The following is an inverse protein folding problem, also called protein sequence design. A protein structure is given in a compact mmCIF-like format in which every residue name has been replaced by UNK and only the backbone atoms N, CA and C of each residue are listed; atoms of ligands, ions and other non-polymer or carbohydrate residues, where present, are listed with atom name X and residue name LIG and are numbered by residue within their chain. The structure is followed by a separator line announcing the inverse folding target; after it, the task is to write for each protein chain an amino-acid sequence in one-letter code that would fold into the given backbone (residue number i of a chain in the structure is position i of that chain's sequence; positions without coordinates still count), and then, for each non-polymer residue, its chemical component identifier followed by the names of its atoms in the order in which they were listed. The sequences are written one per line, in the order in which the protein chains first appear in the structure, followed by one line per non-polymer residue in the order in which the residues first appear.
data_IF_866804091532
#
_entry.id   IF_866804091532
#
_cell.length_a   1.000
_cell.length_b   1.000
_cell.length_c   1.000
_cell.angle_alpha   90.00
_cell.angle_beta   90.00
_cell.angle_gamma   90.00
#
_symmetry.space_group_name_H-M   'P 1'
#
loop_
_entity.id
_entity.type
_entity.pdbx_description
1 polymer ?
#
# COMPACT_ATOMS: atom_id res chain seq x y z
N UNK A 1 7.95 -43.66 -10.76
CA UNK A 1 6.51 -43.01 -10.57
C UNK A 1 6.05 -42.23 -9.27
N UNK A 2 6.23 -43.08 -8.45
CA UNK A 2 5.79 -42.72 -6.64
C UNK A 2 6.27 -41.68 -6.56
N UNK A 3 7.68 -41.29 -6.56
CA UNK A 3 8.20 -39.99 -6.15
C UNK A 3 8.17 -38.80 -6.98
N UNK A 4 7.24 -39.36 -8.40
CA UNK A 4 6.93 -37.82 -9.28
C UNK A 4 5.70 -37.53 -8.77
N UNK A 5 4.65 -38.04 -8.31
CA UNK A 5 3.47 -37.98 -7.50
C UNK A 5 3.91 -37.11 -6.25
N UNK A 6 4.87 -37.44 -5.32
CA UNK A 6 5.34 -36.98 -4.00
C UNK A 6 5.89 -35.26 -4.46
N UNK A 7 6.40 -35.43 -5.37
CA UNK A 7 6.95 -33.98 -5.85
C UNK A 7 6.15 -32.84 -6.48
N UNK A 8 5.55 -33.70 -7.24
CA UNK A 8 3.72 -32.45 -7.79
C UNK A 8 2.52 -31.88 -6.13
N UNK A 9 2.99 -33.03 -5.40
CA UNK A 9 2.06 -32.77 -3.87
C UNK A 9 2.63 -31.39 -3.44
N UNK A 10 4.32 -31.71 -3.30
CA UNK A 10 5.13 -30.95 -2.76
C UNK A 10 5.18 -29.60 -3.48
N UNK A 11 4.99 -29.55 -5.05
CA UNK A 11 5.22 -27.95 -5.55
C UNK A 11 3.62 -27.14 -5.24
N UNK A 12 2.53 -27.71 -4.94
CA UNK A 12 1.06 -27.23 -4.77
C UNK A 12 1.11 -26.30 -3.60
N UNK A 13 2.04 -26.67 -2.40
CA UNK A 13 2.19 -26.23 -0.72
C UNK A 13 3.14 -24.80 -0.96
N UNK A 14 3.87 -25.43 -1.83
CA UNK A 14 5.12 -24.42 -1.85
C UNK A 14 4.91 -22.86 -2.80
N UNK A 15 3.73 -23.20 -3.36
CA UNK A 15 3.20 -21.78 -4.09
C UNK A 15 1.99 -20.85 -3.39
N UNK A 16 2.55 -21.03 -1.77
CA UNK A 16 2.26 -20.09 -0.82
C UNK A 16 2.34 -18.77 -1.16
N UNK A 17 1.50 -17.87 -0.80
CA UNK A 17 2.02 -16.37 -0.46
C UNK A 17 1.78 -15.31 -1.38
N UNK A 18 0.78 -15.00 -2.16
CA UNK A 18 0.88 -14.13 -2.44
C UNK A 18 1.11 -12.72 -1.98
N UNK A 19 1.68 -11.88 -2.64
CA UNK A 19 2.02 -10.48 -2.01
C UNK A 19 1.15 -9.84 -2.88
N UNK A 20 0.47 -9.41 -1.31
CA UNK A 20 -0.58 -8.35 -1.63
C UNK A 20 -0.28 -6.54 -2.90
N UNK A 21 -0.59 -7.07 -3.85
CA UNK A 21 -0.71 -6.11 -4.78
C UNK A 21 -1.54 -4.54 -4.41
N UNK A 22 -2.09 -4.28 -3.09
CA UNK A 22 -2.67 -3.74 -2.92
C UNK A 22 -2.14 -2.04 -2.77
N UNK A 23 -1.45 -1.78 -3.32
CA UNK A 23 -0.58 -0.44 -3.11
C UNK A 23 -0.85 0.62 -4.00
N UNK A 24 -2.29 0.04 -5.20
CA UNK A 24 -2.69 1.10 -5.87
C UNK A 24 -3.86 1.75 -5.25
N UNK A 25 -4.66 1.35 -4.43
CA UNK A 25 -5.75 1.46 -3.74
C UNK A 25 -5.68 2.29 -2.40
N UNK A 26 -4.82 2.38 -1.86
CA UNK A 26 -4.37 2.88 -0.64
C UNK A 26 -5.23 4.10 -0.34
N UNK A 27 -5.97 4.40 0.40
CA UNK A 27 -7.07 5.67 0.81
C UNK A 27 -6.06 5.88 2.47
N UNK A 28 -5.10 6.60 2.37
CA UNK A 28 -4.45 6.51 3.76
C UNK A 28 -5.42 7.36 5.04
N UNK A 29 -6.41 8.35 4.44
CA UNK A 29 -6.62 9.43 5.21
C UNK A 29 -8.46 9.41 5.19
N UNK A 30 -8.69 7.91 4.11
CA UNK A 30 -9.79 7.49 4.35
C UNK A 30 -10.72 8.78 3.83
N UNK A 31 -10.73 9.80 2.63
CA UNK A 31 -11.02 10.76 2.07
C UNK A 31 -11.83 9.94 1.14
N UNK A 32 -11.83 8.93 0.46
CA UNK A 32 -12.14 8.41 -0.81
C UNK A 32 -11.64 8.41 -2.11
N UNK A 33 -10.02 9.47 -1.58
CA UNK A 33 -9.37 9.36 -3.49
C UNK A 33 -8.26 8.57 -2.97
N UNK A 34 -8.16 7.43 -3.97
CA UNK A 34 -6.64 6.65 -3.84
C UNK A 34 -5.61 7.47 -3.88
N UNK A 35 -4.56 7.41 -2.39
CA UNK A 35 -3.29 8.26 -2.57
C UNK A 35 -2.85 8.02 -3.96
N UNK A 36 -2.69 7.70 -4.69
CA UNK A 36 -2.32 7.43 -6.54
C UNK A 36 -2.91 8.48 -7.08
N UNK A 37 -4.18 8.88 -6.63
CA UNK A 37 -4.42 10.20 -7.57
C UNK A 37 -4.98 11.72 -7.00
N UNK A 38 -4.00 11.72 -5.62
CA UNK A 38 -4.04 12.57 -4.51
C UNK A 38 -3.08 13.46 -4.68
N UNK A 39 -3.44 14.39 -5.63
CA UNK A 39 -2.74 15.44 -6.17
C UNK A 39 -2.22 16.90 -4.98
N UNK A 40 -3.48 17.01 -4.46
CA UNK A 40 -3.63 17.99 -3.15
C UNK A 40 -3.51 17.03 -1.75
N UNK A 41 -2.78 15.88 -1.50
CA UNK A 41 -2.86 15.04 -0.16
C UNK A 41 -2.51 16.19 0.88
N UNK A 42 -2.91 16.28 1.77
CA UNK A 42 -2.90 16.69 2.92
C UNK A 42 -2.56 16.06 4.37
N UNK A 43 -1.57 16.08 4.11
CA UNK A 43 -1.56 14.53 5.41
C UNK A 43 -1.94 14.74 7.05
N UNK A 44 -1.52 15.85 7.55
CA UNK A 44 -1.63 16.56 8.60
C UNK A 44 -2.91 17.18 8.35
N UNK A 45 -3.35 17.88 7.35
CA UNK A 45 -4.57 18.48 7.54
C UNK A 45 -4.75 19.93 7.61
N UNK A 46 -3.28 20.84 7.51
CA UNK A 46 -3.30 21.89 7.69
C UNK A 46 -3.79 22.93 6.80
N UNK A 47 -4.16 22.31 5.73
CA UNK A 47 -4.24 23.14 4.64
C UNK A 47 -3.14 23.23 3.64
N UNK A 48 -2.41 23.07 3.24
CA UNK A 48 -1.15 22.69 3.12
C UNK A 48 -0.51 21.75 2.10
N UNK A 49 -0.76 21.13 1.05
CA UNK A 49 -0.71 19.90 0.25
C UNK A 49 0.43 19.53 0.48
N UNK A 50 0.70 18.21 1.23
CA UNK A 50 2.35 17.51 1.19
C UNK A 50 3.67 18.28 0.30
N UNK A 51 3.63 18.32 -0.87
CA UNK A 51 4.60 18.81 -2.00
C UNK A 51 4.69 19.81 -1.61
N UNK A 52 4.00 20.95 -1.28
CA UNK A 52 4.48 22.22 -0.22
C UNK A 52 4.75 22.41 1.02
N UNK A 53 4.95 21.36 1.53
CA UNK A 53 4.95 21.19 2.78
C UNK A 53 6.77 20.37 3.36
N UNK A 54 6.87 21.67 4.69
CA UNK A 54 8.05 21.28 5.03
C UNK A 54 8.02 20.22 6.18
N UNK A 55 6.86 20.26 6.53
CA UNK A 55 6.74 19.19 7.48
C UNK A 55 5.35 18.46 7.72
N UNK A 56 5.09 17.59 6.52
CA UNK A 56 3.81 17.33 6.29
C UNK A 56 2.81 16.32 7.30
N UNK A 57 3.73 15.71 8.05
CA UNK A 57 3.36 15.18 9.12
C UNK A 57 2.82 16.13 10.79
N UNK A 58 3.30 17.08 10.52
CA UNK A 58 2.92 17.82 11.48
C UNK A 58 2.09 19.35 11.52
N UNK A 59 0.93 19.14 12.05
CA UNK A 59 -0.25 20.31 11.55
C UNK A 59 -0.09 21.58 12.91
N UNK A 60 1.08 21.77 13.27
CA UNK A 60 1.26 22.37 13.93
C UNK A 60 2.44 22.78 13.73
N UNK A 61 3.00 23.30 12.91
CA UNK A 61 4.04 23.77 11.86
C UNK A 61 4.50 25.14 12.14
N UNK A 62 4.80 25.95 12.91
CA UNK A 62 4.78 27.49 13.47
C UNK A 62 5.62 28.00 12.09
#
# INVERSE_FOLDING_TARGET
MKHLILLLAVASLAAGCGHDNHRRNRDRDHNGIPDRYERNRDSDGDGVPDRYDRRPDNPRKY
#
